data_IF_662357693637
#
_entry.id   IF_662357693637
#
_cell.length_a   1.000
_cell.length_b   1.000
_cell.length_c   1.000
_cell.angle_alpha   90.00
_cell.angle_beta   90.00
_cell.angle_gamma   90.00
#
_symmetry.space_group_name_H-M   'P 1'
#
loop_
_entity.id
_entity.type
_entity.pdbx_description
1 polymer ?
#
# COMPACT_ATOMS: atom_id res chain seq x y z
N UNK A 1 -15.20 -1.35 -1.46
CA UNK A 1 -15.49 -2.16 -2.71
C UNK A 1 -14.75 -3.65 -2.60
N UNK A 2 -15.62 -4.41 -3.53
CA UNK A 2 -14.80 -5.71 -3.83
C UNK A 2 -15.47 -7.22 -2.86
N UNK A 3 -16.11 -6.51 -1.21
CA UNK A 3 -16.58 -7.37 -0.63
C UNK A 3 -18.26 -8.05 -1.23
N UNK A 4 -18.47 -9.24 -0.16
CA UNK A 4 -19.54 -9.92 -0.82
C UNK A 4 -21.13 -8.93 -0.85
N UNK A 5 -21.04 -8.09 -0.42
CA UNK A 5 -22.32 -6.93 -0.42
C UNK A 5 -22.01 -5.76 -1.49
N UNK A 6 -21.31 -5.88 -1.87
CA UNK A 6 -20.60 -4.59 -2.72
C UNK A 6 -21.04 -5.10 -4.41
N UNK A 7 -22.04 -4.88 -4.65
CA UNK A 7 -23.12 -5.34 -5.77
C UNK A 7 -24.25 -4.03 -5.84
N UNK A 8 -24.16 -3.84 -7.29
CA UNK A 8 -25.63 -2.98 -7.45
C UNK A 8 -26.71 -3.71 -6.98
N UNK A 9 -26.54 -5.02 -6.77
CA UNK A 9 -28.26 -5.52 -6.54
C UNK A 9 -28.59 -5.85 -5.38
N UNK A 10 -27.88 -5.30 -4.09
CA UNK A 10 -27.29 -5.63 -3.18
C UNK A 10 -28.24 -4.68 -2.37
N UNK A 11 -28.45 -3.33 -2.55
CA UNK A 11 -29.17 -2.07 -1.95
C UNK A 11 -28.96 -2.15 -0.49
N UNK A 12 -28.09 -2.35 0.23
CA UNK A 12 -27.66 -2.29 1.44
C UNK A 12 -26.86 -1.02 2.17
N UNK A 13 -27.07 -0.38 3.14
CA UNK A 13 -26.94 0.58 3.67
C UNK A 13 -26.31 0.65 4.58
N UNK A 14 -25.38 1.55 5.85
CA UNK A 14 -24.80 0.95 6.97
C UNK A 14 -25.89 1.84 7.30
N UNK A 15 -26.13 0.92 8.89
CA UNK A 15 -27.43 0.58 9.57
C UNK A 15 -28.04 -0.58 9.69
N UNK A 16 -28.17 -1.30 8.47
CA UNK A 16 -28.66 -2.78 7.79
C UNK A 16 -28.16 -3.41 9.35
N UNK A 17 -28.99 -4.50 9.44
CA UNK A 17 -28.44 -5.41 10.14
C UNK A 17 -28.92 -6.84 9.71
N UNK A 18 -27.52 -7.81 9.82
CA UNK A 18 -27.89 -9.45 9.43
C UNK A 18 -28.41 -9.83 10.67
N UNK A 19 -29.13 -10.56 10.03
CA UNK A 19 -30.50 -11.27 11.17
C UNK A 19 -30.23 -12.73 11.28
N UNK A 20 -29.71 -12.99 10.45
CA UNK A 20 -29.66 -14.64 10.21
C UNK A 20 -28.56 -15.36 9.04
N UNK A 21 -28.07 -16.53 8.66
CA UNK A 21 -27.38 -17.21 7.84
C UNK A 21 -27.57 -18.47 8.07
N UNK A 22 -28.19 -18.45 6.71
CA UNK A 22 -28.70 -19.92 5.90
C UNK A 22 -29.58 -20.39 7.17
N UNK A 23 -30.73 -19.68 7.54
CA UNK A 23 -31.65 -20.02 8.17
C UNK A 23 -31.25 -20.22 9.48
N UNK A 24 -30.62 -19.98 10.17
CA UNK A 24 -29.64 -19.81 11.17
C UNK A 24 -30.06 -18.83 11.48
N UNK A 25 -30.70 -17.85 12.98
CA UNK A 25 -31.34 -16.55 13.75
C UNK A 25 -30.02 -16.05 14.30
N UNK A 26 -29.52 -15.10 14.20
CA UNK A 26 -28.74 -14.43 14.97
C UNK A 26 -28.62 -13.86 16.26
N UNK A 27 -28.59 -14.03 17.52
CA UNK A 27 -29.06 -13.49 18.78
C UNK A 27 -28.33 -12.60 19.28
N UNK A 28 -28.98 -11.59 20.47
CA UNK A 28 -27.76 -10.96 21.17
C UNK A 28 -26.77 -11.81 21.80
N UNK A 29 -25.55 -11.41 21.45
CA UNK A 29 -24.74 -12.21 22.07
C UNK A 29 -24.21 -13.43 22.02
N UNK A 30 -24.87 -14.27 20.55
CA UNK A 30 -24.62 -15.30 19.95
C UNK A 30 -22.99 -14.57 18.84
N UNK A 31 -22.27 -15.72 19.25
CA UNK A 31 -20.95 -15.70 18.94
C UNK A 31 -21.32 -16.39 17.23
N UNK A 32 -21.54 -15.66 15.78
CA UNK A 32 -21.88 -15.79 15.26
C UNK A 32 -20.68 -16.63 13.85
N UNK A 33 -19.51 -15.80 13.87
CA UNK A 33 -18.44 -16.72 13.20
C UNK A 33 -18.58 -18.04 12.45
N UNK A 34 -19.08 -18.95 13.79
CA UNK A 34 -19.11 -20.51 13.48
C UNK A 34 -19.91 -20.94 12.63
N UNK A 35 -21.22 -19.96 12.14
CA UNK A 35 -21.90 -19.86 11.21
C UNK A 35 -21.22 -19.91 9.32
N UNK A 36 -20.02 -19.07 9.53
CA UNK A 36 -19.39 -18.60 8.45
C UNK A 36 -18.44 -19.87 7.53
N UNK A 37 -17.89 -20.55 9.10
CA UNK A 37 -17.13 -21.73 8.73
C UNK A 37 -17.22 -22.01 7.61
N UNK A 38 -15.88 -22.08 6.60
CA UNK A 38 -16.13 -23.16 5.04
C UNK A 38 -17.33 -22.81 4.32
N UNK A 39 -17.55 -21.12 4.57
CA UNK A 39 -18.47 -20.35 3.65
C UNK A 39 -17.74 -19.77 2.77
N UNK A 40 -16.29 -19.87 2.18
CA UNK A 40 -15.55 -18.78 1.21
C UNK A 40 -15.72 -19.44 0.40
N UNK A 41 -16.38 -18.49 -0.62
CA UNK A 41 -16.41 -18.76 -2.30
C UNK A 41 -18.08 -19.57 -1.92
N UNK A 42 -18.95 -20.05 -0.91
CA UNK A 42 -20.10 -21.03 -1.20
C UNK A 42 -21.33 -19.58 -0.91
N UNK A 43 -22.18 -20.06 -2.07
CA UNK A 43 -23.48 -19.36 -2.41
C UNK A 43 -24.31 -19.43 -0.46
N UNK A 44 -24.32 -18.19 0.14
CA UNK A 44 -24.92 -18.20 1.45
C UNK A 44 -26.01 -17.41 1.60
N UNK A 45 -27.08 -17.79 2.36
CA UNK A 45 -28.03 -16.99 2.48
C UNK A 45 -27.98 -16.24 4.18
N UNK A 46 -28.15 -14.81 3.70
CA UNK A 46 -28.13 -13.89 4.45
C UNK A 46 -29.46 -13.25 5.00
N UNK A 47 -30.34 -13.62 5.90
CA UNK A 47 -31.17 -12.38 5.84
C UNK A 47 -30.98 -11.17 6.86
N UNK A 48 -31.64 -10.26 6.30
CA UNK A 48 -31.38 -8.56 6.42
C UNK A 48 -32.54 -7.90 7.06
N UNK A 49 -32.33 -7.17 8.40
CA UNK A 49 -33.55 -6.22 8.60
C UNK A 49 -32.76 -4.68 8.18
N UNK A 50 -33.11 -4.37 7.49
CA UNK A 50 -33.26 -2.83 7.39
C UNK A 50 -33.57 -1.93 8.27
N UNK A 51 -32.81 -0.86 8.41
CA UNK A 51 -33.31 0.31 9.37
C UNK A 51 -34.80 0.50 8.88
N UNK A 52 -34.73 0.77 8.14
CA UNK A 52 -36.63 0.72 7.84
C UNK A 52 -37.80 0.22 8.71
N UNK A 53 -37.11 -1.36 8.68
CA UNK A 53 -37.75 -2.17 9.65
C UNK A 53 -38.11 -3.45 8.35
N UNK A 54 -38.10 -3.12 7.10
CA UNK A 54 -38.15 -4.07 6.23
C UNK A 54 -37.25 -5.26 6.32
N UNK A 55 -38.01 -6.56 5.98
CA UNK A 55 -36.70 -7.55 6.04
C UNK A 55 -36.68 -8.10 4.86
N UNK A 56 -35.08 -8.69 4.37
CA UNK A 56 -35.41 -9.46 3.18
C UNK A 56 -33.86 -10.63 2.95
N UNK A 57 -34.11 -11.11 2.25
CA UNK A 57 -33.20 -12.44 1.77
C UNK A 57 -32.19 -11.72 0.66
N UNK A 58 -31.18 -12.44 1.34
CA UNK A 58 -30.07 -12.08 0.05
C UNK A 58 -29.34 -13.39 -0.18
N UNK A 59 -28.64 -14.05 -1.18
CA UNK A 59 -27.70 -14.69 -1.29
C UNK A 59 -26.63 -14.45 -1.84
N UNK A 60 -25.63 -14.43 -0.52
CA UNK A 60 -24.32 -13.52 -1.02
C UNK A 60 -23.03 -14.82 -1.21
N UNK A 61 -22.20 -14.56 -1.30
CA UNK A 61 -20.25 -15.35 -1.74
C UNK A 61 -19.56 -14.54 -0.06
N UNK A 62 -19.35 -14.91 0.58
CA UNK A 62 -18.24 -14.95 1.70
C UNK A 62 -16.80 -14.84 1.15
N UNK A 63 -16.27 -13.85 1.60
CA UNK A 63 -14.56 -14.00 1.27
C UNK A 63 -14.01 -15.03 2.33
N UNK A 64 -12.29 -15.21 2.34
CA UNK A 64 -12.09 -15.44 2.83
C UNK A 64 -11.41 -14.82 3.80
N UNK A 65 -10.65 -14.96 4.73
CA UNK A 65 -9.87 -14.07 6.01
C UNK A 65 -8.61 -13.43 5.29
N UNK A 66 -8.13 -13.81 4.14
CA UNK A 66 -6.74 -13.41 3.29
C UNK A 66 -7.76 -12.16 2.31
N UNK A 67 -8.89 -12.54 1.77
CA UNK A 67 -9.04 -11.92 0.87
C UNK A 67 -9.70 -10.60 1.58
N UNK A 68 -10.38 -11.01 2.66
CA UNK A 68 -10.97 -10.01 3.19
C UNK A 68 -10.36 -8.97 4.15
N UNK A 69 -8.80 -9.20 4.88
CA UNK A 69 -7.48 -8.60 4.93
C UNK A 69 -7.33 -7.33 3.68
N UNK A 70 -6.99 -8.00 2.52
CA UNK A 70 -6.28 -7.61 1.98
C UNK A 70 -7.72 -6.34 1.10
N UNK A 71 -8.73 -6.63 1.04
CA UNK A 71 -9.61 -5.72 0.99
C UNK A 71 -9.76 -4.27 2.09
N UNK A 72 -9.50 -4.42 3.58
CA UNK A 72 -9.30 -4.05 4.54
C UNK A 72 -8.41 -2.94 3.78
N UNK A 73 -6.76 -3.48 3.60
CA UNK A 73 -5.60 -2.88 2.91
C UNK A 73 -6.03 -2.39 2.26
N UNK A 74 -6.77 -2.52 0.92
CA UNK A 74 -6.89 -1.55 -0.62
C UNK A 74 -8.04 -0.57 -0.03
N UNK A 75 -8.72 -0.69 1.18
CA UNK A 75 -9.60 0.76 1.86
C UNK A 75 -8.78 1.42 2.44
N UNK A 76 -7.95 1.03 3.30
CA UNK A 76 -6.85 1.88 4.08
C UNK A 76 -6.03 2.71 3.45
N UNK A 77 -5.57 2.29 2.06
CA UNK A 77 -4.54 2.73 0.90
C UNK A 77 -5.66 4.19 0.66
N UNK A 78 -6.97 3.96 0.14
CA UNK A 78 -7.86 4.75 -0.65
C UNK A 78 -7.86 5.77 0.61
N UNK A 79 -8.51 5.84 1.64
CA UNK A 79 -9.02 6.33 2.50
C UNK A 79 -7.16 7.23 2.87
N UNK A 80 -6.49 6.48 2.56
CA UNK A 80 -5.51 8.11 2.92
C UNK A 80 -5.22 8.59 1.34
N UNK A 81 -5.20 8.40 0.15
CA UNK A 81 -5.23 8.88 -0.80
C UNK A 81 -6.40 10.05 -0.83
N UNK A 82 -7.78 9.85 -0.18
CA UNK A 82 -9.05 10.70 -0.38
C UNK A 82 -8.69 11.49 0.73
N UNK A 83 -7.84 11.27 1.93
CA UNK A 83 -7.19 12.29 3.11
C UNK A 83 -6.32 13.02 2.13
N UNK A 84 -5.66 12.89 1.61
CA UNK A 84 -4.14 13.50 1.23
C UNK A 84 -4.69 14.48 0.07
N UNK A 85 -5.93 14.42 -0.84
CA UNK A 85 -6.85 14.81 -2.00
C UNK A 85 -7.25 15.91 -0.97
N UNK A 86 -8.13 15.73 0.10
CA UNK A 86 -9.01 16.68 0.73
C UNK A 86 -8.66 18.19 1.29
N UNK A 87 -7.12 17.32 2.13
CA UNK A 87 -6.27 18.30 3.14
C UNK A 87 -5.39 19.21 1.86
N UNK A 88 -4.87 18.70 1.02
CA UNK A 88 -4.56 19.85 0.02
C UNK A 88 -4.96 20.56 -0.93
N UNK A 89 -6.45 20.53 -0.72
CA UNK A 89 -7.72 20.96 -2.02
C UNK A 89 -7.27 20.84 -2.87
N UNK A 90 -6.70 18.74 -3.76
CA UNK A 90 -6.28 18.75 -4.73
C UNK A 90 -5.11 18.62 -5.10
N UNK A 91 -4.30 19.42 -4.51
CA UNK A 91 -3.33 19.92 -5.00
C UNK A 91 -2.04 18.89 -4.79
N UNK A 92 -1.78 18.05 -4.07
CA UNK A 92 -1.29 17.13 -3.76
C UNK A 92 -1.95 15.38 -4.12
N UNK A 93 -0.97 14.76 -4.70
CA UNK A 93 -1.33 12.97 -4.74
C UNK A 93 -0.94 12.67 -3.32
N UNK A 94 -1.29 11.00 -3.48
CA UNK A 94 -0.62 9.98 -3.30
C UNK A 94 -0.75 8.64 -3.58
N UNK A 95 0.84 8.07 -3.41
CA UNK A 95 1.08 6.53 -3.73
C UNK A 95 1.37 5.98 -2.87
N UNK A 96 0.75 4.81 -2.89
CA UNK A 96 1.42 3.33 -1.95
C UNK A 96 2.45 2.77 -2.33
N UNK A 97 3.43 2.38 -1.92
CA UNK A 97 4.41 1.09 -2.76
C UNK A 97 3.86 0.68 -1.82
N UNK A 98 3.16 -0.93 -2.15
CA UNK A 98 2.34 -2.04 -1.20
C UNK A 98 3.86 -3.43 -1.10
N UNK A 99 4.99 -3.48 -2.24
CA UNK A 99 5.84 -4.18 -2.11
C UNK A 99 7.02 -3.80 -2.95
N UNK A 100 8.27 -3.94 -2.65
CA UNK A 100 9.34 -3.79 -3.65
C UNK A 100 9.51 -4.26 -4.58
N UNK A 101 8.16 -4.42 -5.88
CA UNK A 101 8.26 -5.10 -7.31
C UNK A 101 8.03 -4.55 -7.76
N UNK A 102 7.75 -5.14 -9.08
CA UNK A 102 7.21 -4.49 -10.75
C UNK A 102 6.07 -3.68 -10.64
N UNK A 103 4.73 -5.19 -10.15
CA UNK A 103 2.85 -4.68 -10.19
C UNK A 103 3.31 -3.04 -9.48
N UNK A 104 3.76 -3.41 -8.09
CA UNK A 104 3.73 -1.63 -7.40
C UNK A 104 4.50 -0.21 -7.98
N UNK A 105 5.22 -1.06 -9.07
CA UNK A 105 6.33 -0.11 -9.99
C UNK A 105 5.68 0.39 -10.68
N UNK A 106 4.39 -0.23 -11.51
CA UNK A 106 3.79 0.06 -12.52
C UNK A 106 2.25 0.80 -12.03
N UNK A 107 2.36 0.52 -10.89
CA UNK A 107 0.67 1.60 -9.67
C UNK A 107 1.58 2.50 -9.70
N UNK A 108 2.45 2.93 -9.00
CA UNK A 108 3.49 4.48 -9.34
C UNK A 108 3.21 4.79 -10.01
N UNK A 109 3.90 4.26 -11.22
CA UNK A 109 4.31 5.14 -12.35
C UNK A 109 2.98 5.41 -13.23
N UNK A 110 2.20 4.45 -13.04
CA UNK A 110 0.98 5.31 -13.93
C UNK A 110 0.10 5.99 -13.12
N UNK A 111 0.19 6.38 -11.44
CA UNK A 111 -0.55 7.45 -10.90
C UNK A 111 -0.11 8.38 -11.23
N UNK A 112 1.50 8.70 -10.57
CA UNK A 112 2.28 10.00 -10.65
C UNK A 112 2.55 10.56 -11.90
N UNK A 113 2.56 9.80 -13.49
CA UNK A 113 2.42 10.55 -14.36
C UNK A 113 1.12 10.31 -15.22
N UNK A 114 -0.04 10.01 -14.77
CA UNK A 114 -0.71 9.85 -15.12
C UNK A 114 -2.14 10.76 -14.34
N UNK A 115 -2.51 9.66 -13.38
CA UNK A 115 -3.84 10.39 -12.54
C UNK A 115 -3.26 11.58 -11.92
N UNK A 116 -2.17 12.10 -11.00
CA UNK A 116 -1.42 12.67 -10.42
C UNK A 116 -0.92 13.57 -10.91
N UNK A 117 -0.93 13.74 -12.29
CA UNK A 117 0.16 14.50 -12.81
C UNK A 117 0.46 15.88 -13.34
N UNK A 118 -0.73 16.20 -12.31
CA UNK A 118 -1.66 17.83 -12.52
C UNK A 118 -1.35 18.53 -10.87
N UNK A 119 -1.22 17.29 -10.10
CA UNK A 119 -0.42 17.75 -9.10
C UNK A 119 0.86 18.51 -8.48
N UNK A 120 0.89 19.46 -7.55
CA UNK A 120 2.25 20.30 -7.26
C UNK A 120 2.71 19.28 -6.74
N UNK A 121 2.52 17.91 -6.12
CA UNK A 121 3.59 17.15 -5.12
C UNK A 121 3.15 15.62 -5.10
N UNK A 122 3.65 15.27 -4.49
CA UNK A 122 3.44 14.50 -4.55
C UNK A 122 3.51 13.14 -2.98
N UNK A 123 2.56 12.45 -1.90
CA UNK A 123 3.05 11.58 -0.79
C UNK A 123 3.28 10.30 -1.66
N UNK A 124 4.42 9.74 -1.31
CA UNK A 124 4.81 8.26 -1.27
C UNK A 124 4.75 8.07 0.03
N UNK A 125 3.68 6.73 0.14
CA UNK A 125 3.73 6.10 1.29
C UNK A 125 4.43 4.53 1.33
N UNK A 126 5.26 4.11 1.89
CA UNK A 126 6.15 2.99 2.12
C UNK A 126 6.04 2.25 3.14
N UNK A 127 5.01 2.58 4.02
CA UNK A 127 4.97 2.08 5.50
C UNK A 127 4.14 0.59 4.91
N UNK A 128 4.36 -0.62 5.95
CA UNK A 128 4.15 -1.72 5.89
C UNK A 128 4.67 -2.59 4.85
N UNK A 129 5.95 -2.20 3.68
CA UNK A 129 6.30 -2.71 2.64
C UNK A 129 7.18 -3.58 3.53
N UNK A 130 7.10 -4.68 3.01
CA UNK A 130 8.04 -6.01 3.97
C UNK A 130 9.20 -6.15 2.28
N UNK A 131 9.72 -4.78 1.43
CA UNK A 131 10.96 -5.49 0.98
C UNK A 131 10.86 -5.36 -0.29
N UNK A 132 11.63 -6.22 -1.37
CA UNK A 132 11.61 -6.92 -2.27
C UNK A 132 12.96 -6.32 -2.78
N UNK A 133 12.61 -6.15 -4.30
CA UNK A 133 13.81 -5.27 -5.59
C UNK A 133 13.37 -4.31 -6.01
N UNK A 134 12.98 -2.96 -5.82
CA UNK A 134 12.44 -1.93 -6.51
C UNK A 134 13.51 -0.52 -6.34
N UNK A 135 14.27 -0.30 -5.25
CA UNK A 135 14.52 0.88 -4.64
C UNK A 135 15.55 1.26 -6.20
N UNK A 136 16.32 0.49 -7.13
CA UNK A 136 16.99 1.45 -8.14
C UNK A 136 15.76 2.11 -9.03
N UNK A 137 14.57 0.97 -9.55
CA UNK A 137 13.56 1.62 -10.28
C UNK A 137 13.12 3.13 -9.69
N UNK A 138 12.59 3.16 -8.54
CA UNK A 138 12.40 4.54 -7.68
C UNK A 138 13.33 5.65 -7.98
N UNK A 139 14.30 5.37 -7.75
CA UNK A 139 15.53 6.27 -7.48
C UNK A 139 15.57 6.61 -9.04
N UNK A 140 16.09 5.59 -10.24
CA UNK A 140 15.73 6.87 -11.33
C UNK A 140 14.43 7.40 -11.68
N UNK A 141 12.93 7.04 -11.29
CA UNK A 141 12.19 7.18 -11.73
C UNK A 141 12.30 9.53 -11.00
N UNK A 142 12.35 9.15 -9.94
CA UNK A 142 12.27 10.79 -8.84
C UNK A 142 13.89 11.34 -9.45
N UNK A 143 14.90 10.48 -9.54
CA UNK A 143 16.31 11.71 -9.76
C UNK A 143 16.90 12.07 -11.39
N UNK A 144 16.00 11.92 -12.48
CA UNK A 144 16.14 12.07 -13.17
C UNK A 144 16.31 13.27 -13.95
N UNK A 145 16.93 14.22 -13.99
CA UNK A 145 17.70 15.43 -14.57
C UNK A 145 17.48 15.52 -16.01
N UNK A 146 16.81 16.92 -16.12
CA UNK A 146 16.66 17.46 -17.39
C UNK A 146 17.98 17.70 -17.91
N UNK A 147 17.71 17.35 -19.23
CA UNK A 147 19.17 17.19 -20.82
C UNK A 147 19.21 17.73 -21.81
N UNK A 148 17.34 17.69 -21.80
CA UNK A 148 16.81 18.47 -23.19
C UNK A 148 15.69 18.80 -23.32
N UNK A 149 15.13 19.69 -23.98
CA UNK A 149 13.92 19.73 -24.15
C UNK A 149 13.48 19.31 -25.25
N UNK A 150 12.28 18.61 -25.68
CA UNK A 150 11.75 18.08 -27.01
C UNK A 150 11.17 19.22 -27.41
N UNK A 151 10.50 19.97 -28.84
CA UNK A 151 10.36 20.93 -29.25
C UNK A 151 9.51 21.04 -30.30
N UNK A 152 8.18 20.91 -31.01
CA UNK A 152 7.26 20.53 -31.47
C UNK A 152 6.79 21.82 -32.94
N UNK A 153 7.54 22.63 -33.64
CA UNK A 153 7.51 24.55 -34.74
C UNK A 153 7.51 25.17 -33.50
N UNK A 154 8.11 25.56 -33.14
CA UNK A 154 8.40 26.37 -31.88
C UNK A 154 8.10 26.49 -30.86
N UNK A 155 7.59 25.39 -29.83
CA UNK A 155 6.92 25.23 -28.91
C UNK A 155 7.09 23.95 -28.30
N UNK A 156 7.58 24.03 -26.65
CA UNK A 156 8.22 23.10 -25.91
C UNK A 156 6.75 22.36 -25.96
N UNK A 157 7.64 20.90 -26.12
CA UNK A 157 6.52 19.97 -26.18
C UNK A 157 6.14 18.96 -24.88
N UNK A 158 8.04 18.67 -24.34
CA UNK A 158 8.35 17.62 -23.20
C UNK A 158 9.68 18.00 -22.69
N UNK A 159 9.71 17.79 -21.40
CA UNK A 159 11.25 18.20 -21.18
C UNK A 159 11.82 16.37 -21.11
N UNK A 160 12.95 16.16 -21.44
CA UNK A 160 13.27 15.00 -21.69
C UNK A 160 14.57 14.50 -20.17
N UNK A 161 14.66 13.48 -19.35
CA UNK A 161 13.65 12.40 -19.82
C UNK A 161 12.66 12.80 -19.62
N UNK A 162 11.47 12.54 -20.39
CA UNK A 162 9.81 12.67 -20.31
C UNK A 162 9.31 12.12 -19.13
N UNK A 163 10.25 10.36 -18.84
CA UNK A 163 9.18 9.33 -18.03
C UNK A 163 10.51 9.79 -16.28
N UNK A 164 10.20 10.72 -15.73
CA UNK A 164 10.57 11.13 -14.61
C UNK A 164 9.46 12.27 -13.76
N UNK A 165 9.38 11.98 -12.70
CA UNK A 165 9.25 12.81 -11.66
C UNK A 165 9.68 13.88 -11.03
N UNK A 166 9.41 15.12 -11.23
CA UNK A 166 10.30 15.81 -11.41
C UNK A 166 9.62 17.31 -10.35
N UNK A 167 8.88 16.97 -10.15
CA UNK A 167 8.34 17.82 -8.69
C UNK A 167 8.13 17.35 -7.25
N UNK A 168 7.93 17.99 -6.58
CA UNK A 168 7.68 18.18 -4.94
C UNK A 168 7.40 16.47 -4.44
N UNK A 169 8.48 16.27 -3.68
CA UNK A 169 8.12 14.76 -2.63
C UNK A 169 8.15 14.62 -1.53
N UNK A 170 7.37 13.81 -0.83
CA UNK A 170 7.87 13.34 0.64
C UNK A 170 7.76 11.95 0.37
N UNK A 171 8.34 11.19 1.53
CA UNK A 171 8.03 9.77 1.82
C UNK A 171 7.87 9.33 2.90
N UNK A 172 6.63 8.90 3.16
CA UNK A 172 6.24 8.47 4.08
C UNK A 172 7.04 7.22 5.03
N UNK A 173 7.60 6.70 5.56
CA UNK A 173 8.22 5.92 6.28
C UNK A 173 7.66 5.02 7.64
N UNK A 174 8.31 3.57 8.08
CA UNK A 174 7.54 3.34 9.51
C UNK A 174 8.23 2.28 10.08
N UNK A 175 8.15 1.66 11.39
CA UNK A 175 8.62 0.75 11.46
C UNK A 175 8.54 -0.74 11.17
N UNK A 176 7.61 -1.28 10.19
CA UNK A 176 7.50 -2.19 9.69
C UNK A 176 8.05 -2.22 8.27
N UNK A 177 9.06 -1.37 7.54
CA UNK A 177 9.61 -1.12 6.36
C UNK A 177 10.82 -2.50 6.70
N UNK A 178 10.84 -2.80 5.58
CA UNK A 178 11.85 -3.92 5.78
C UNK A 178 12.64 -4.29 4.59
N UNK A 179 13.84 -4.55 4.75
CA UNK A 179 14.66 -5.22 3.59
C UNK A 179 14.50 -3.94 2.53
N UNK A 180 14.31 -4.25 1.17
CA UNK A 180 14.56 -3.29 0.46
C UNK A 180 13.61 -1.65 0.77
N UNK A 181 12.54 -2.07 1.50
CA UNK A 181 12.01 -1.01 1.97
C UNK A 181 12.59 -0.23 3.08
N UNK A 182 13.67 -0.69 3.67
CA UNK A 182 14.71 0.25 4.13
C UNK A 182 16.11 0.61 3.14
N UNK A 183 16.13 0.40 2.06
CA UNK A 183 17.04 0.77 1.19
C UNK A 183 16.51 2.06 0.06
N UNK A 184 15.13 1.83 -0.02
CA UNK A 184 14.55 2.88 -0.93
C UNK A 184 14.34 4.35 -0.40
N UNK A 185 14.03 4.66 1.14
CA UNK A 185 13.92 5.27 1.76
C UNK A 185 15.37 6.04 2.30
N UNK A 186 16.53 5.35 2.48
CA UNK A 186 17.57 5.44 2.37
C UNK A 186 18.14 5.83 1.01
N UNK A 187 18.28 5.27 0.00
CA UNK A 187 18.32 5.75 -1.25
C UNK A 187 17.94 7.48 -1.71
N UNK A 188 16.37 7.78 -1.45
CA UNK A 188 15.71 8.67 -1.43
C UNK A 188 16.36 10.19 -0.92
N UNK A 189 16.68 9.85 0.64
CA UNK A 189 17.26 10.45 1.61
C UNK A 189 18.33 11.22 1.26
N UNK A 190 19.43 9.95 1.24
CA UNK A 190 21.09 10.21 0.24
C UNK A 190 20.87 11.07 -0.70
N UNK A 191 19.92 10.66 -1.69
CA UNK A 191 19.92 11.64 -2.96
C UNK A 191 19.27 13.01 -2.65
N UNK A 192 18.50 13.61 -1.71
CA UNK A 192 17.93 14.93 -1.44
C UNK A 192 16.68 14.77 -2.60
N UNK A 193 15.97 13.10 -2.48
CA UNK A 193 14.60 13.42 -3.47
C UNK A 193 13.64 14.22 -2.77
N UNK A 194 13.81 14.33 -1.64
CA UNK A 194 12.89 15.18 -0.62
C UNK A 194 12.69 14.44 0.76
N UNK A 195 11.67 15.04 1.65
CA UNK A 195 11.93 14.81 2.94
C UNK A 195 11.53 13.57 3.22
N UNK A 196 11.91 12.76 4.38
CA UNK A 196 11.34 11.48 5.03
C UNK A 196 10.25 11.83 5.95
N UNK A 197 9.10 11.36 6.14
CA UNK A 197 8.38 11.84 7.09
C UNK A 197 7.58 10.19 8.05
N UNK A 198 7.56 10.19 9.25
CA UNK A 198 6.88 9.09 10.11
C UNK A 198 7.87 8.52 10.92
N UNK A 199 7.84 7.57 11.07
CA UNK A 199 9.19 6.65 12.36
C UNK A 199 10.29 6.23 11.76
N UNK A 200 11.46 5.94 12.55
CA UNK A 200 12.19 5.10 11.73
C UNK A 200 11.98 3.80 11.42
N UNK A 201 13.04 3.74 10.12
CA UNK A 201 12.73 2.27 9.86
C UNK A 201 13.87 1.48 10.03
N UNK A 202 13.47 0.41 10.86
CA UNK A 202 14.87 -0.98 11.09
C UNK A 202 15.92 -0.98 9.95
N UNK A 203 16.87 -1.21 10.35
CA UNK A 203 18.58 -1.46 9.82
C UNK A 203 18.34 -2.76 9.30
N UNK A 204 17.49 -3.16 8.23
CA UNK A 204 17.45 -4.76 7.61
C UNK A 204 17.66 -4.23 5.93
N UNK A 205 18.66 -4.50 5.28
CA UNK A 205 18.98 -4.57 4.00
C UNK A 205 19.63 -5.91 4.05
N UNK A 206 20.39 -6.76 4.39
CA UNK A 206 21.01 -7.58 4.05
C UNK A 206 19.93 -8.84 3.01
N UNK A 207 20.39 -8.99 1.64
CA UNK A 207 19.93 -9.80 1.25
C UNK A 207 19.78 -11.75 1.48
N UNK A 208 19.18 -12.73 1.40
CA UNK A 208 19.32 -13.89 1.58
C UNK A 208 19.14 -14.88 0.69
N UNK A 209 19.58 -16.03 0.97
CA UNK A 209 19.51 -16.99 -0.17
C UNK A 209 18.62 -18.18 1.05
N UNK A 210 18.02 -18.74 0.81
CA UNK A 210 16.67 -19.66 1.32
C UNK A 210 16.74 -20.86 1.27
N UNK A 211 17.07 -21.78 2.20
CA UNK A 211 17.44 -23.26 2.29
C UNK A 211 16.25 -23.97 3.22
N UNK A 212 15.91 -24.96 2.63
CA UNK A 212 14.89 -25.73 2.60
C UNK A 212 15.25 -26.74 3.86
N UNK A 213 15.05 -27.33 5.28
CA UNK A 213 15.44 -28.27 5.88
C UNK A 213 15.37 -29.60 5.12
N UNK A 214 15.47 -30.87 5.34
CA UNK A 214 14.78 -31.96 6.01
C UNK A 214 13.31 -32.14 5.96
N UNK A 215 12.66 -31.52 6.84
CA UNK A 215 11.48 -31.21 7.11
C UNK A 215 11.07 -29.98 6.09
N UNK A 216 10.15 -29.72 5.05
CA UNK A 216 10.22 -28.99 3.94
C UNK A 216 8.95 -27.46 4.59
N UNK A 217 8.36 -28.19 5.78
CA UNK A 217 8.30 -27.05 6.78
C UNK A 217 8.66 -25.86 7.30
N UNK A 218 9.71 -26.31 7.23
CA UNK A 218 11.23 -25.54 8.13
C UNK A 218 11.98 -24.91 6.59
N UNK A 219 12.56 -23.69 7.34
CA UNK A 219 13.56 -22.87 6.07
C UNK A 219 14.16 -22.02 7.13
N UNK A 220 15.06 -21.37 6.34
CA UNK A 220 15.83 -20.41 6.96
C UNK A 220 16.66 -19.42 6.05
N UNK A 221 16.82 -18.54 6.21
CA UNK A 221 17.67 -17.30 5.15
C UNK A 221 19.46 -17.31 5.42
N UNK A 222 19.80 -17.92 4.58
CA UNK A 222 21.46 -17.22 5.17
C UNK A 222 21.92 -15.88 4.27
N UNK A 223 22.16 -14.77 5.13
CA UNK A 223 22.86 -13.65 4.28
C UNK A 223 23.70 -14.07 3.18
N UNK A 224 23.62 -13.69 2.14
CA UNK A 224 24.65 -13.33 1.48
C UNK A 224 24.91 -11.78 0.22
N UNK A 225 24.39 -11.37 0.51
CA UNK A 225 24.23 -9.40 -0.11
C UNK A 225 24.55 -9.08 0.98
N UNK A 226 25.38 -8.26 1.15
CA UNK A 226 25.71 -6.98 1.75
C UNK A 226 25.59 -5.72 1.00
N UNK A 227 25.00 -4.63 1.75
CA UNK A 227 24.90 -3.05 0.74
C UNK A 227 25.64 -2.33 1.28
N UNK A 228 26.71 -1.77 0.89
CA UNK A 228 28.16 -0.95 1.45
C UNK A 228 27.83 0.50 1.43
N UNK A 229 27.99 1.20 2.09
CA UNK A 229 28.21 2.39 1.97
C UNK A 229 29.61 3.34 1.47
N UNK A 230 29.54 4.52 1.09
CA UNK A 230 30.86 5.04 0.43
C UNK A 230 31.63 4.77 1.47
N UNK A 231 31.23 4.97 2.83
CA UNK A 231 32.12 5.02 4.22
C UNK A 231 32.74 4.06 4.38
N UNK A 232 32.61 2.65 3.91
CA UNK A 232 32.80 1.35 3.98
C UNK A 232 32.28 0.87 4.95
N UNK A 233 30.62 1.14 5.32
CA UNK A 233 29.98 0.69 6.37
C UNK A 233 28.97 0.14 5.90
N UNK A 234 27.92 -0.73 6.51
CA UNK A 234 26.66 -1.45 6.12
C UNK A 234 25.32 -0.54 6.10
N UNK A 235 24.06 -0.76 5.06
CA UNK A 235 23.05 0.08 6.27
C UNK A 235 22.39 -1.71 6.74
N UNK A 236 23.30 -2.67 6.89
CA UNK A 236 22.21 -3.46 7.89
C UNK A 236 22.67 -3.10 9.50
N UNK A 237 21.70 -3.18 10.36
CA UNK A 237 21.73 -2.48 11.44
C UNK A 237 21.88 -1.06 11.42
N UNK A 238 21.79 0.05 10.50
CA UNK A 238 21.98 0.65 10.21
C UNK A 238 20.34 2.03 10.46
N UNK A 239 19.57 2.04 11.63
CA UNK A 239 18.84 2.60 11.62
C UNK A 239 18.38 3.79 11.07
N UNK A 240 17.53 4.20 10.08
CA UNK A 240 17.05 5.10 9.11
C UNK A 240 16.30 6.05 9.79
N UNK A 241 16.19 7.36 10.27
CA UNK A 241 15.49 8.20 10.94
C UNK A 241 14.75 9.48 10.09
N UNK A 242 13.81 9.58 10.13
CA UNK A 242 12.78 10.32 9.46
C UNK A 242 13.50 11.87 9.68
N UNK A 243 13.56 12.74 8.60
CA UNK A 243 13.43 14.18 8.97
C UNK A 243 12.64 14.87 9.58
N UNK A 244 11.30 14.30 9.51
CA UNK A 244 10.35 14.86 10.45
C UNK A 244 9.54 13.82 10.97
N UNK A 245 10.18 13.29 12.63
CA UNK A 245 9.16 12.27 13.36
C UNK A 245 7.56 12.91 13.05
N UNK A 246 7.18 11.75 13.22
CA UNK A 246 5.16 11.66 13.55
C UNK A 246 5.00 9.98 14.08
N UNK A 247 4.09 10.66 14.95
CA UNK A 247 3.47 9.07 15.08
C UNK A 247 2.07 9.31 15.49
N UNK A 248 1.23 8.28 14.84
CA UNK A 248 -0.19 8.42 15.32
C UNK A 248 -1.10 8.32 16.48
N UNK A 249 -1.46 9.14 17.15
CA UNK A 249 -1.81 9.04 18.49
C UNK A 249 -2.90 7.74 18.27
N UNK A 250 -3.12 7.05 20.10
CA UNK A 250 -4.16 6.13 19.71
C UNK A 250 -5.39 6.68 20.30
N UNK A 251 -6.05 7.29 18.94
CA UNK A 251 -7.28 7.78 19.10
C UNK A 251 -8.37 7.13 18.51
#
# INVERSE_FOLDING_TARGET
>A
KGGPFDKASSKLAAGDVITSIDGVQIKKGMDFYPLLNRKAGERTLVGITKESGEKTDMVVVPVSDATFSTLLYKRWIRQNADKVQKLSGGRLGYVHIESMNDESFRTVYSDILGRYNNCDGIVIDTRFNGGGRLHEDIEVLFSGKKYLTQEIRGKDACDMPSRRYNKASIMIIGEANYSNAHGTPWVYKHKNMGLLVGKPVPGTMTSVTWETLQDPTLYFGIPVVGYRKADGTYLENDQLHPDIDVENTKE
#
